data_IF_261195430697
#
_entry.id   IF_261195430697
#
_cell.length_a   1.000
_cell.length_b   1.000
_cell.length_c   1.000
_cell.angle_alpha   90.00
_cell.angle_beta   90.00
_cell.angle_gamma   90.00
#
_symmetry.space_group_name_H-M   'P 1'
#
loop_
_entity.id
_entity.type
_entity.pdbx_description
1 polymer ?
#
# COMPACT_ATOMS: atom_id res chain seq x y z
N UNK A 1 16.57 -5.18 14.08
CA UNK A 1 14.87 -5.09 13.88
C UNK A 1 13.97 -6.12 13.46
N UNK A 2 13.31 -6.44 13.78
CA UNK A 2 12.17 -7.33 13.49
C UNK A 2 12.19 -6.82 12.01
N UNK A 3 12.15 -8.10 11.38
CA UNK A 3 11.61 -8.12 10.09
C UNK A 3 10.32 -7.86 9.63
N UNK A 4 10.03 -6.21 9.24
CA UNK A 4 8.69 -5.95 8.85
C UNK A 4 7.44 -6.53 8.05
N UNK A 5 7.84 -7.84 7.56
CA UNK A 5 7.32 -8.95 6.91
C UNK A 5 6.47 -9.65 8.42
N UNK A 6 7.03 -9.71 9.10
CA UNK A 6 6.48 -10.82 10.54
C UNK A 6 5.33 -9.69 11.23
N UNK A 7 5.03 -8.27 11.03
CA UNK A 7 4.06 -7.80 11.59
C UNK A 7 2.62 -8.43 11.20
N UNK A 8 1.92 -7.93 11.87
CA UNK A 8 0.65 -8.05 11.99
C UNK A 8 -0.11 -6.90 12.01
N UNK A 9 -1.75 -7.13 11.63
CA UNK A 9 -2.37 -5.48 11.45
C UNK A 9 -2.64 -4.81 12.84
N UNK A 10 -2.23 -4.90 13.43
CA UNK A 10 -2.62 -4.45 15.06
C UNK A 10 -1.23 -3.88 15.36
N UNK A 11 0.34 -4.28 14.87
CA UNK A 11 1.13 -3.50 14.90
C UNK A 11 1.28 -2.60 13.85
N UNK A 12 0.76 -3.01 12.74
CA UNK A 12 0.82 -1.64 12.16
C UNK A 12 0.25 -0.81 12.23
N UNK A 13 -1.21 -0.76 12.93
CA UNK A 13 -1.84 0.17 13.19
C UNK A 13 -1.30 1.17 14.35
N UNK A 14 -0.48 0.45 15.27
CA UNK A 14 0.25 0.92 16.43
C UNK A 14 1.29 1.92 16.19
N UNK A 15 2.04 1.00 15.18
CA UNK A 15 3.23 2.05 14.37
C UNK A 15 2.68 3.65 13.98
N UNK A 16 1.24 3.22 13.38
CA UNK A 16 0.74 4.36 12.31
C UNK A 16 0.48 5.24 13.34
N UNK A 17 -0.58 5.15 14.57
CA UNK A 17 -1.20 5.64 15.53
C UNK A 17 0.15 6.77 16.20
N UNK A 18 1.47 5.93 16.47
CA UNK A 18 3.04 7.09 16.97
C UNK A 18 3.12 7.85 15.56
N UNK A 19 2.87 7.49 14.81
CA UNK A 19 3.25 8.37 13.43
C UNK A 19 4.52 8.19 12.12
N UNK A 20 4.30 6.79 13.18
CA UNK A 20 5.35 5.73 11.74
C UNK A 20 5.00 5.27 10.93
N UNK A 21 5.62 4.85 9.76
CA UNK A 21 4.52 4.10 8.57
C UNK A 21 5.64 2.76 8.40
N UNK A 22 5.29 1.66 8.69
CA UNK A 22 5.79 0.43 8.50
C UNK A 22 6.26 0.44 6.59
N UNK A 23 7.29 -0.05 6.34
CA UNK A 23 7.71 0.33 4.86
C UNK A 23 7.63 -1.73 4.80
N UNK A 24 7.70 -2.48 3.46
CA UNK A 24 7.74 -3.70 3.54
C UNK A 24 7.15 -4.59 4.20
N UNK A 25 5.65 -4.36 4.51
CA UNK A 25 4.85 -5.13 5.17
C UNK A 25 4.11 -5.80 4.23
N UNK A 26 3.87 -7.03 4.38
CA UNK A 26 2.62 -8.36 3.65
C UNK A 26 1.65 -7.00 3.35
N UNK A 27 0.54 -7.35 1.45
CA UNK A 27 -0.02 -6.50 1.32
C UNK A 27 -1.24 -6.59 2.24
N UNK A 28 -1.81 -8.26 2.15
CA UNK A 28 -3.35 -8.39 2.86
C UNK A 28 -2.49 -7.98 4.40
N UNK A 29 -1.84 -7.98 5.52
CA UNK A 29 -1.95 -7.30 6.58
C UNK A 29 -1.93 -5.76 6.35
N UNK A 30 -1.08 -5.24 5.32
CA UNK A 30 -1.31 -3.75 5.22
C UNK A 30 -2.21 -3.13 4.90
N UNK A 31 -3.28 -3.84 3.88
CA UNK A 31 -4.81 -3.08 3.46
C UNK A 31 -5.82 -3.78 4.94
N UNK A 32 -5.48 -4.95 5.79
CA UNK A 32 -6.23 -4.84 6.69
C UNK A 32 -6.24 -4.40 7.88
N UNK A 33 -4.92 -3.63 7.82
CA UNK A 33 -4.58 -2.45 9.14
C UNK A 33 -5.24 -1.15 8.53
N UNK A 34 -5.26 -0.93 7.02
CA UNK A 34 -6.09 -0.25 7.07
C UNK A 34 -7.40 -0.03 6.43
N UNK A 35 -8.01 -1.11 6.21
CA UNK A 35 -9.23 -1.47 6.68
C UNK A 35 -10.36 -0.63 8.05
N UNK A 36 -9.25 -1.37 8.98
CA UNK A 36 -9.53 -1.47 10.30
C UNK A 36 -9.96 0.35 10.90
N UNK A 37 -8.18 1.19 10.58
CA UNK A 37 -8.43 2.26 10.66
C UNK A 37 -7.83 3.17 9.07
N UNK A 38 -8.89 3.71 8.43
CA UNK A 38 -8.19 4.11 7.48
C UNK A 38 -7.62 5.69 7.69
N UNK A 39 -6.73 6.36 7.33
CA UNK A 39 -5.87 6.96 7.83
C UNK A 39 -4.82 7.29 6.84
N UNK A 40 -3.99 8.44 6.64
CA UNK A 40 -3.06 8.62 5.68
C UNK A 40 -2.11 7.95 5.73
N UNK A 41 -1.82 7.57 6.96
CA UNK A 41 -0.08 7.09 7.44
C UNK A 41 -0.60 5.32 7.04
N UNK A 42 -1.69 4.37 7.38
CA UNK A 42 -2.12 3.07 7.40
C UNK A 42 -2.12 3.10 5.45
N UNK A 43 -2.81 4.26 4.81
CA UNK A 43 -2.42 3.89 3.21
C UNK A 43 -0.97 4.04 3.16
N UNK A 44 -0.60 5.07 3.73
CA UNK A 44 0.88 5.12 2.98
C UNK A 44 1.62 3.60 3.16
N UNK A 45 1.34 2.84 4.33
CA UNK A 45 1.58 1.48 4.60
C UNK A 45 1.45 0.44 3.78
N UNK A 46 0.29 0.39 3.28
CA UNK A 46 -0.28 -0.22 2.08
C UNK A 46 0.30 0.32 0.65
N UNK A 47 0.43 1.69 0.48
CA UNK A 47 1.53 1.96 -0.85
C UNK A 47 3.32 1.36 -1.07
N UNK A 48 3.64 0.92 0.11
CA UNK A 48 4.57 0.91 0.72
C UNK A 48 4.75 -0.98 1.23
N UNK A 49 4.02 -1.43 0.56
CA UNK A 49 4.21 -3.10 0.90
C UNK A 49 4.88 -3.50 0.10
N UNK A 50 5.70 -4.59 0.76
CA UNK A 50 6.20 -5.34 0.41
C UNK A 50 4.88 -6.50 -0.98
N UNK A 51 5.36 -6.64 -2.40
CA UNK A 51 4.70 -7.58 -3.21
C UNK A 51 5.66 -8.58 -3.49
N UNK A 52 6.17 -9.62 -2.95
CA UNK A 52 6.84 -10.77 -3.04
C UNK A 52 6.41 -11.50 -4.58
N UNK A 53 4.60 -11.97 -4.73
CA UNK A 53 4.97 -12.24 -5.65
C UNK A 53 3.77 -11.78 -6.83
N UNK A 54 3.08 -12.05 -7.60
CA UNK A 54 2.23 -11.95 -8.82
C UNK A 54 1.08 -11.24 -7.86
N UNK A 55 0.58 -12.45 -7.67
CA UNK A 55 -0.72 -12.19 -6.97
C UNK A 55 -1.36 -11.34 -5.57
N UNK A 56 -0.05 -10.54 -5.03
CA UNK A 56 0.56 -9.66 -3.96
C UNK A 56 0.37 -8.34 -4.41
N UNK A 57 1.06 -8.05 -5.93
CA UNK A 57 0.87 -7.10 -6.92
C UNK A 57 -0.45 -6.40 -7.17
N UNK A 58 -1.08 -7.58 -7.53
CA UNK A 58 -2.52 -7.68 -7.84
C UNK A 58 -3.49 -7.27 -6.80
N UNK A 59 -3.68 -7.67 -5.41
CA UNK A 59 -3.84 -7.68 -4.54
C UNK A 59 -4.28 -6.09 -4.01
N UNK A 60 -2.72 -5.69 -4.27
CA UNK A 60 -2.25 -4.38 -3.89
C UNK A 60 -2.78 -3.14 -4.84
N UNK A 61 -2.94 -3.54 -6.42
CA UNK A 61 -3.53 -3.05 -7.39
C UNK A 61 -4.99 -2.79 -7.14
N UNK A 62 -5.60 -3.64 -7.24
CA UNK A 62 -7.37 -4.29 -7.03
C UNK A 62 -7.91 -3.27 -5.84
N UNK A 63 -7.05 -3.48 -5.04
CA UNK A 63 -7.63 -2.34 -3.25
C UNK A 63 -7.22 -1.10 -3.62
N UNK A 64 -6.12 -0.73 -3.79
CA UNK A 64 -5.94 0.97 -4.34
C UNK A 64 -6.63 1.21 -5.55
N UNK A 65 -7.02 0.90 -6.93
CA UNK A 65 -8.08 1.31 -7.49
C UNK A 65 -9.14 1.47 -7.25
N UNK A 66 -9.93 0.59 -6.09
CA UNK A 66 -11.07 0.77 -5.46
C UNK A 66 -11.55 2.11 -4.45
N UNK A 67 -10.21 2.67 -4.30
CA UNK A 67 -10.18 3.47 -3.27
C UNK A 67 -10.82 4.75 -3.71
N UNK A 68 -11.79 5.34 -2.65
CA UNK A 68 -12.32 6.62 -3.36
C UNK A 68 -11.13 8.16 -3.44
N UNK A 69 -12.04 8.59 -4.60
CA UNK A 69 -10.74 10.01 -4.60
C UNK A 69 -10.27 10.92 -3.31
N UNK A 70 -11.43 11.16 -1.88
CA UNK A 70 -10.83 11.16 -0.58
C UNK A 70 -9.64 10.86 -0.10
N UNK A 71 -9.39 9.28 -0.24
CA UNK A 71 -8.63 8.50 0.59
C UNK A 71 -7.22 9.01 0.26
N UNK A 72 -6.79 9.44 -1.94
CA UNK A 72 -6.14 9.51 -2.32
C UNK A 72 -5.73 11.15 -2.59
N UNK A 73 -6.90 12.17 -1.88
CA UNK A 73 -6.16 13.02 -1.14
C UNK A 73 -5.79 13.38 -0.16
N UNK A 74 -6.40 12.79 1.03
CA UNK A 74 -6.25 12.55 2.46
C UNK A 74 -4.62 12.29 2.45
N UNK A 75 -3.87 12.06 1.47
CA UNK A 75 -2.14 11.65 1.49
C UNK A 75 -1.39 13.07 1.66
N UNK A 76 -2.48 14.25 1.08
CA UNK A 76 -0.86 15.69 1.24
C UNK A 76 -0.31 15.57 0.75
N UNK A 77 -0.34 15.27 -0.74
CA UNK A 77 1.22 14.85 -2.00
C UNK A 77 1.24 16.20 -2.49
N UNK A 78 2.45 16.57 -2.59
CA UNK A 78 3.18 18.19 -3.11
C UNK A 78 2.71 17.67 -4.44
N UNK A 79 2.20 16.54 -5.17
CA UNK A 79 2.10 16.80 -6.41
C UNK A 79 0.03 16.67 -6.16
N UNK A 80 -0.54 16.84 -8.02
CA UNK A 80 -1.98 16.54 -8.13
C UNK A 80 -2.55 15.28 -7.75
N UNK A 81 -2.85 14.89 -6.67
CA UNK A 81 -3.72 13.29 -5.92
C UNK A 81 -3.56 12.74 -7.29
N UNK A 82 -4.28 12.99 -8.44
CA UNK A 82 -4.59 12.42 -9.53
C UNK A 82 -3.79 11.63 -10.14
N UNK A 83 -2.43 13.00 -10.46
CA UNK A 83 -1.14 12.45 -11.19
C UNK A 83 -0.46 11.08 -10.08
N UNK A 84 -0.66 11.26 -8.63
CA UNK A 84 0.18 10.46 -7.83
C UNK A 84 -0.65 9.41 -7.99
N UNK A 85 -1.73 8.72 -7.82
CA UNK A 85 -2.96 7.90 -8.15
C UNK A 85 -2.87 7.09 -9.41
N UNK A 86 -2.62 7.68 -10.55
CA UNK A 86 -2.48 7.65 -11.78
C UNK A 86 -1.26 6.85 -11.80
N UNK A 87 0.13 7.44 -11.32
CA UNK A 87 1.25 7.03 -11.57
C UNK A 87 1.65 5.84 -10.71
N UNK A 88 1.16 5.84 -9.28
CA UNK A 88 1.19 4.16 -8.34
C UNK A 88 0.55 3.52 -9.08
N UNK A 89 -0.60 3.57 -9.48
CA UNK A 89 -1.45 2.52 -10.27
C UNK A 89 -0.76 1.72 -11.69
N UNK A 90 -0.09 2.47 -12.60
CA UNK A 90 0.56 2.34 -13.80
C UNK A 90 2.01 1.57 -13.66
N UNK A 91 2.42 1.79 -12.24
CA UNK A 91 3.52 0.75 -11.55
C UNK A 91 3.27 -0.17 -11.59
N UNK A 92 1.94 -0.59 -10.57
CA UNK A 92 1.59 -1.82 -10.19
C UNK A 92 1.33 -2.56 -11.26
N UNK A 93 0.63 -2.17 -12.34
CA UNK A 93 0.22 -2.65 -13.61
C UNK A 93 1.73 -3.50 -14.57
N UNK A 94 2.42 -2.25 -14.52
CA UNK A 94 3.80 -2.68 -15.16
C UNK A 94 4.50 -3.83 -14.15
N UNK A 95 4.71 -3.73 -13.18
CA UNK A 95 5.06 -4.88 -12.04
C UNK A 95 4.80 -5.97 -12.46
N UNK A 96 3.76 -5.85 -12.67
CA UNK A 96 2.47 -7.08 -12.75
C UNK A 96 3.21 -8.07 -14.19
N UNK A 97 2.73 -6.87 -15.18
CA UNK A 97 3.46 -7.25 -16.64
C UNK A 97 5.17 -7.96 -16.55
N UNK A 98 5.60 -6.92 -16.07
CA UNK A 98 7.43 -7.60 -16.18
C UNK A 98 7.28 -9.09 -15.43
N UNK A 99 6.55 -9.21 -14.44
CA UNK A 99 6.67 -10.72 -13.51
C UNK A 99 6.16 -11.89 -14.60
N UNK A 100 5.13 -11.37 -14.94
CA UNK A 100 4.54 -12.11 -16.00
C UNK A 100 5.16 -12.58 -17.05
N UNK A 101 5.90 -11.45 -17.80
CA UNK A 101 6.83 -12.05 -19.09
C UNK A 101 8.19 -12.71 -18.70
N UNK A 102 8.88 -12.20 -17.30
CA UNK A 102 9.80 -12.82 -17.29
C UNK A 102 10.27 -14.10 -16.55
N UNK A 103 8.97 -15.01 -16.26
CA UNK A 103 9.48 -16.07 -15.52
C UNK A 103 9.12 -17.45 -16.75
#
# INVERSE_FOLDING_TARGET
>A
MADPRDLDAAAVIEQCVNGFIPVNVLPDVAIAAHRQLATPLTLRAVILACTPTEDDSRALLDYLADLPDGAWRSLGMPIPYQDFRETTLAALRRSIAWRTVCV
#
